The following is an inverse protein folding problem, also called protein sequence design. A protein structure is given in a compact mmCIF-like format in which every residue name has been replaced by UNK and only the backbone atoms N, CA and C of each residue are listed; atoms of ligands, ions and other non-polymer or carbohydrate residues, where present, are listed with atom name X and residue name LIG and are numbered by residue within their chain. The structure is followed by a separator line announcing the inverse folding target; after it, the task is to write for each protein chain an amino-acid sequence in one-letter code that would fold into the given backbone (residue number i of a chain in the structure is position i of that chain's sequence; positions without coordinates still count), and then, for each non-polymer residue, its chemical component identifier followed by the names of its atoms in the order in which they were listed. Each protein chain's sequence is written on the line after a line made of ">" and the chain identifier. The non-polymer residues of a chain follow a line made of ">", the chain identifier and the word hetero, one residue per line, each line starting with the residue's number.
data_IF_797019341528
#
_entry.id   IF_797019341528
#
_cell.length_a   1.000
_cell.length_b   1.000
_cell.length_c   1.000
_cell.angle_alpha   90.00
_cell.angle_beta   90.00
_cell.angle_gamma   90.00
#
_symmetry.space_group_name_H-M   'P 1'
#
loop_
_entity.id
_entity.type
_entity.pdbx_description
1 polymer ?
#
# COMPACT_ATOMS: atom_id res chain seq x y z
N UNK A 1 6.23 51.38 -21.21
CA UNK A 1 5.20 50.01 -21.63
C UNK A 1 5.92 48.74 -21.34
N UNK A 2 7.14 48.51 -21.28
CA UNK A 2 8.08 47.46 -21.23
C UNK A 2 7.97 46.93 -19.74
N UNK A 3 8.00 48.09 -18.57
CA UNK A 3 7.95 47.86 -16.75
C UNK A 3 6.36 47.03 -16.41
N UNK A 4 5.45 47.60 -17.75
CA UNK A 4 4.40 47.26 -16.86
C UNK A 4 3.67 45.73 -17.04
N UNK A 5 4.52 45.19 -18.00
CA UNK A 5 4.69 43.37 -18.37
C UNK A 5 5.50 42.48 -17.92
N UNK A 6 6.50 43.05 -17.07
CA UNK A 6 7.64 42.47 -16.08
C UNK A 6 6.58 42.28 -14.48
N UNK A 7 5.86 43.04 -14.07
CA UNK A 7 5.04 43.05 -13.00
C UNK A 7 3.94 42.58 -13.03
N UNK A 8 3.44 42.07 -14.35
CA UNK A 8 1.95 40.92 -14.43
C UNK A 8 2.89 39.47 -14.82
N UNK A 9 3.50 39.02 -14.85
CA UNK A 9 4.67 37.97 -14.71
C UNK A 9 5.30 37.62 -13.71
N UNK A 10 5.42 38.51 -12.91
CA UNK A 10 6.00 37.96 -10.78
C UNK A 10 4.58 38.07 -10.31
N UNK A 11 2.89 38.16 -10.77
CA UNK A 11 1.93 38.09 -9.94
C UNK A 11 1.74 36.99 -10.18
N UNK A 12 1.91 36.51 -11.39
CA UNK A 12 1.16 34.97 -11.85
C UNK A 12 1.84 33.81 -11.31
N UNK A 13 3.05 34.02 -10.86
CA UNK A 13 4.22 32.97 -10.06
C UNK A 13 3.68 33.11 -8.84
N UNK A 14 2.55 34.08 -7.54
CA UNK A 14 2.77 33.96 -6.70
C UNK A 14 1.53 33.66 -6.41
N UNK A 15 0.60 33.12 -7.58
CA UNK A 15 -0.77 32.41 -7.43
C UNK A 15 -0.96 30.78 -7.63
N UNK A 16 0.12 30.06 -8.01
CA UNK A 16 0.37 28.67 -7.59
C UNK A 16 -0.04 28.16 -6.05
N UNK A 17 -1.22 27.53 -6.32
CA UNK A 17 -1.65 26.84 -4.81
C UNK A 17 0.01 26.19 -4.79
N UNK A 18 0.54 26.93 -3.33
CA UNK A 18 1.19 26.02 -2.83
C UNK A 18 0.04 24.96 -2.42
N UNK A 19 0.35 23.66 -2.93
CA UNK A 19 -0.09 22.45 -2.23
C UNK A 19 1.10 22.00 -1.45
N UNK A 20 0.18 23.05 -0.23
CA UNK A 20 1.34 22.57 0.97
C UNK A 20 1.05 20.68 0.94
N UNK A 21 2.23 20.13 0.54
CA UNK A 21 1.87 18.77 1.84
C UNK A 21 1.45 18.88 3.07
N UNK A 22 0.46 18.63 3.30
CA UNK A 22 0.37 17.92 4.77
C UNK A 22 1.35 17.13 5.24
N UNK A 23 2.87 17.88 5.41
CA UNK A 23 3.41 16.48 6.27
C UNK A 23 3.07 17.10 7.88
N UNK A 24 1.73 16.68 8.09
CA UNK A 24 1.20 16.94 9.00
C UNK A 24 2.44 16.33 9.82
N UNK A 25 3.35 17.04 10.49
CA UNK A 25 4.78 16.15 10.97
C UNK A 25 3.96 15.24 12.38
N UNK A 26 4.85 14.40 12.21
CA UNK A 26 4.41 13.20 13.25
C UNK A 26 4.74 13.74 14.76
N UNK A 27 3.53 13.07 15.39
CA UNK A 27 3.71 13.59 17.13
C UNK A 27 5.65 13.03 17.41
N UNK A 28 5.84 13.75 18.21
CA UNK A 28 7.09 13.53 18.95
C UNK A 28 6.87 11.78 19.73
N UNK A 29 8.54 10.87 18.72
CA UNK A 29 8.58 9.14 18.79
C UNK A 29 7.95 8.74 17.66
N UNK A 30 7.08 9.68 17.26
CA UNK A 30 6.53 8.83 15.86
C UNK A 30 7.34 9.37 14.51
N UNK A 31 7.52 8.43 13.59
CA UNK A 31 7.94 8.63 12.36
C UNK A 31 7.10 8.57 11.22
N UNK A 32 7.18 9.13 9.86
CA UNK A 32 6.48 9.03 8.85
C UNK A 32 6.97 7.83 8.17
N UNK A 33 5.37 6.83 7.92
CA UNK A 33 5.93 5.38 7.26
C UNK A 33 5.16 4.83 6.33
N UNK A 34 5.12 4.21 5.06
CA UNK A 34 4.28 3.53 4.56
C UNK A 34 3.20 2.28 5.23
N UNK A 35 1.95 2.43 5.04
CA UNK A 35 1.57 1.61 5.25
C UNK A 35 0.65 0.82 4.03
N UNK A 36 1.48 -0.36 3.68
CA UNK A 36 0.50 -1.37 2.77
C UNK A 36 -0.32 -2.40 3.62
N UNK A 37 -1.82 -2.60 2.70
CA UNK A 37 -2.88 -4.02 3.23
C UNK A 37 -3.15 -4.42 1.62
N UNK A 38 -2.93 -5.83 1.69
CA UNK A 38 -2.72 -6.46 0.61
C UNK A 38 -3.79 -7.59 1.32
N UNK A 39 -4.86 -7.29 0.10
CA UNK A 39 -5.76 -8.40 0.61
C UNK A 39 -6.18 -9.74 -0.36
N UNK A 40 -6.40 -10.55 0.08
CA UNK A 40 -5.63 -11.78 -0.34
C UNK A 40 -6.86 -12.99 -0.17
N UNK A 41 -7.82 -13.34 -1.12
CA UNK A 41 -9.10 -14.18 -1.12
C UNK A 41 -8.13 -15.84 -0.87
N UNK A 42 -8.56 -16.27 0.50
CA UNK A 42 -7.67 -17.62 0.80
C UNK A 42 -8.53 -18.39 0.27
N UNK A 43 -7.06 -19.44 -0.45
CA UNK A 43 -7.78 -20.79 -1.68
C UNK A 43 -6.48 -21.75 -1.10
N UNK A 44 -7.25 -23.15 -0.61
CA UNK A 44 -6.25 -24.15 -0.31
C UNK A 44 -6.43 -24.18 0.92
N UNK A 45 -5.43 -25.29 1.34
CA UNK A 45 -5.07 -25.66 2.76
C UNK A 45 -4.57 -24.56 3.73
N UNK A 46 -4.61 -24.26 4.95
CA UNK A 46 -3.97 -23.89 5.95
C UNK A 46 -2.80 -23.34 5.83
N UNK A 47 -1.78 -24.87 5.94
CA UNK A 47 -0.23 -25.38 5.77
C UNK A 47 -0.20 -24.45 4.09
N UNK A 48 -0.81 -24.14 3.34
CA UNK A 48 -0.23 -23.19 1.68
C UNK A 48 0.01 -22.27 2.32
N UNK A 49 -1.08 -21.20 2.78
CA UNK A 49 -0.91 -20.18 3.43
C UNK A 49 0.38 -19.70 4.49
N UNK A 50 0.79 -20.75 5.42
CA UNK A 50 1.50 -20.32 6.25
C UNK A 50 3.32 -20.59 5.79
N UNK A 51 3.43 -21.66 4.52
CA UNK A 51 4.82 -21.35 3.59
C UNK A 51 4.70 -20.40 3.13
N UNK A 52 3.32 -20.21 2.14
CA UNK A 52 3.12 -18.39 1.46
C UNK A 52 4.05 -17.20 2.36
N UNK A 53 3.57 -17.06 3.33
CA UNK A 53 4.20 -15.96 4.57
C UNK A 53 5.54 -15.93 4.35
N UNK A 54 5.62 -17.23 4.92
CA UNK A 54 7.32 -17.68 5.89
C UNK A 54 8.66 -17.50 4.73
N UNK A 55 8.15 -17.86 3.32
CA UNK A 55 8.63 -17.85 1.99
C UNK A 55 8.93 -16.88 1.32
N UNK A 56 7.79 -16.14 1.11
CA UNK A 56 7.18 -15.01 0.57
C UNK A 56 7.51 -13.38 0.88
N UNK A 57 6.77 -13.69 2.00
CA UNK A 57 6.31 -12.11 2.34
C UNK A 57 7.30 -12.17 3.65
N UNK A 58 7.82 -13.13 4.38
CA UNK A 58 8.46 -12.41 5.61
C UNK A 58 9.82 -12.16 5.22
N UNK A 59 10.47 -12.53 4.17
CA UNK A 59 12.06 -12.58 3.79
C UNK A 59 12.14 -10.73 2.92
N UNK A 60 11.03 -10.59 2.59
CA UNK A 60 10.66 -9.48 1.61
C UNK A 60 10.21 -8.01 2.99
N UNK A 61 9.76 -8.46 4.11
CA UNK A 61 9.08 -7.47 5.44
C UNK A 61 9.75 -8.16 6.42
N UNK A 62 11.02 -8.32 6.92
CA UNK A 62 11.54 -8.76 7.88
C UNK A 62 11.26 -8.25 9.15
N UNK A 63 10.96 -7.04 9.05
CA UNK A 63 10.95 -6.07 10.35
C UNK A 63 9.07 -6.76 10.82
N UNK A 64 8.41 -7.30 10.22
CA UNK A 64 6.81 -7.61 10.93
C UNK A 64 6.33 -7.64 9.87
N UNK A 65 4.72 -8.08 9.82
CA UNK A 65 3.80 -7.81 9.74
C UNK A 65 2.14 -8.20 10.58
N UNK A 66 1.36 -7.88 10.41
CA UNK A 66 -0.02 -8.39 10.91
C UNK A 66 -0.53 -9.37 9.78
N UNK A 67 -1.32 -10.12 10.46
CA UNK A 67 -2.64 -10.64 9.64
C UNK A 67 -3.56 -10.75 10.05
N UNK A 68 -4.49 -10.09 9.35
CA UNK A 68 -6.08 -9.70 9.32
C UNK A 68 -6.90 -10.79 8.89
N UNK A 69 -7.87 -11.80 9.86
CA UNK A 69 -8.86 -12.58 9.01
C UNK A 69 -9.73 -11.61 9.06
N UNK A 70 -10.86 -12.21 7.44
CA UNK A 70 -11.93 -11.43 7.34
C UNK A 70 -12.79 -11.94 6.06
N UNK A 71 -14.12 -11.80 5.80
CA UNK A 71 -14.53 -12.06 5.13
C UNK A 71 -14.86 -11.13 4.04
N UNK A 72 -14.81 -11.25 2.62
CA UNK A 72 -14.48 -10.50 1.45
C UNK A 72 -15.93 -11.13 0.70
N UNK A 73 -16.18 -9.91 -0.29
CA UNK A 73 -16.99 -10.05 -1.22
C UNK A 73 -16.95 -9.39 -2.20
N UNK A 74 -16.74 -10.36 -3.34
CA UNK A 74 -16.01 -9.89 -4.80
C UNK A 74 -17.45 -10.08 -5.79
N UNK A 75 -17.91 -9.14 -6.49
CA UNK A 75 -18.89 -8.73 -7.37
C UNK A 75 -17.66 -9.28 -8.83
N UNK A 76 -18.00 -10.39 -9.24
CA UNK A 76 -17.44 -11.20 -10.47
C UNK A 76 -18.40 -11.13 -11.64
N UNK A 77 -18.02 -11.43 -12.70
CA UNK A 77 -19.08 -11.88 -13.94
C UNK A 77 -19.91 -12.33 -13.69
N UNK A 78 -19.98 -13.66 -12.77
CA UNK A 78 -21.11 -14.40 -12.18
C UNK A 78 -21.52 -13.99 -10.88
N UNK A 79 -21.95 -12.94 -10.42
CA UNK A 79 -22.61 -12.26 -9.42
C UNK A 79 -21.37 -12.47 -8.30
N UNK A 80 -22.08 -11.79 -6.52
CA UNK A 80 -20.93 -12.20 -5.79
C UNK A 80 -20.52 -13.28 -5.10
N UNK A 81 -19.44 -13.20 -4.87
CA UNK A 81 -18.52 -14.65 -4.69
C UNK A 81 -18.52 -14.28 -2.93
N UNK A 82 -18.60 -14.99 -1.96
CA UNK A 82 -18.15 -14.93 -0.99
C UNK A 82 -17.29 -16.05 -0.71
N UNK A 83 -15.71 -15.20 0.06
CA UNK A 83 -14.54 -15.55 -0.09
C UNK A 83 -13.95 -15.48 1.49
N UNK A 84 -13.45 -16.24 2.53
CA UNK A 84 -12.29 -15.82 3.51
C UNK A 84 -11.21 -15.43 2.84
N UNK A 85 -10.91 -14.37 3.57
CA UNK A 85 -9.57 -13.42 3.41
C UNK A 85 -8.58 -13.01 4.51
N UNK A 86 -7.31 -12.98 3.47
CA UNK A 86 -6.18 -12.69 4.39
C UNK A 86 -6.03 -10.88 4.23
N UNK A 87 -5.82 -10.67 5.43
CA UNK A 87 -5.59 -9.40 5.32
C UNK A 87 -4.19 -8.83 5.76
N UNK A 88 -2.73 -8.56 4.87
CA UNK A 88 -1.37 -8.13 5.09
C UNK A 88 -1.27 -6.71 5.56
N UNK A 89 -0.75 -6.73 6.66
CA UNK A 89 -0.49 -4.98 6.89
C UNK A 89 1.02 -5.09 7.39
N UNK A 90 1.31 -4.16 6.87
CA UNK A 90 2.87 -3.75 6.45
C UNK A 90 3.00 -2.37 6.86
N UNK A 91 3.49 -1.99 7.94
CA UNK A 91 4.72 -0.53 7.89
C UNK A 91 5.74 -1.05 7.58
N UNK A 92 6.31 -0.02 6.26
CA UNK A 92 7.60 0.23 6.18
C UNK A 92 8.15 1.64 5.82
N UNK A 93 9.61 1.62 5.99
CA UNK A 93 10.44 3.02 5.60
C UNK A 93 9.87 2.92 3.93
N UNK A 94 9.47 3.63 3.19
CA UNK A 94 10.04 3.79 1.65
C UNK A 94 11.39 3.86 1.41
N UNK A 95 11.51 2.82 0.23
CA UNK A 95 13.27 2.75 -0.75
C UNK A 95 13.04 2.44 -2.14
N UNK A 96 13.62 2.95 -2.89
CA UNK A 96 13.06 2.72 -4.07
C UNK A 96 12.91 1.12 -4.48
N UNK A 97 13.07 0.07 -3.55
CA UNK A 97 12.66 -1.18 -4.35
C UNK A 97 11.05 -1.73 -3.89
N UNK A 98 11.07 -0.97 -3.01
CA UNK A 98 9.59 -0.99 -1.93
C UNK A 98 8.24 -1.95 -2.87
N UNK A 99 8.29 -0.82 -3.44
CA UNK A 99 6.88 -0.78 -4.92
C UNK A 99 6.85 -2.64 -5.67
N UNK A 100 8.81 -3.00 -6.17
CA UNK A 100 8.29 -4.14 -6.43
C UNK A 100 8.91 -5.36 -5.52
N UNK A 101 9.02 -5.07 -4.28
CA UNK A 101 8.95 -6.34 -2.98
C UNK A 101 7.19 -6.40 -3.21
N UNK A 102 6.35 -5.42 -3.15
CA UNK A 102 5.34 -5.67 -2.80
C UNK A 102 4.37 -6.43 -4.30
N UNK A 103 4.57 -5.81 -5.04
CA UNK A 103 4.35 -6.63 -6.38
C UNK A 103 4.81 -7.77 -6.76
N UNK A 104 5.76 -8.31 -6.32
CA UNK A 104 6.12 -9.61 -6.31
C UNK A 104 5.74 -10.48 -4.86
N UNK A 105 5.39 -9.70 -4.53
CA UNK A 105 4.02 -10.56 -3.38
C UNK A 105 3.03 -10.75 -4.19
N UNK A 106 2.34 -9.80 -4.63
CA UNK A 106 1.11 -10.03 -5.47
C UNK A 106 0.96 -10.84 -6.54
N UNK A 107 1.92 -10.73 -7.48
CA UNK A 107 2.55 -11.88 -8.37
C UNK A 107 2.59 -12.89 -8.13
N UNK A 108 3.08 -13.56 -7.18
CA UNK A 108 3.22 -14.55 -6.79
C UNK A 108 2.37 -15.43 -6.19
N UNK A 109 1.49 -14.60 -5.49
CA UNK A 109 -0.07 -15.10 -4.80
C UNK A 109 -0.55 -15.35 -5.98
N UNK A 110 -1.20 -14.43 -7.06
CA UNK A 110 -1.78 -14.35 -7.93
C UNK A 110 -1.29 -15.91 -8.83
N UNK A 111 -0.22 -15.88 -9.21
CA UNK A 111 0.20 -17.49 -9.70
C UNK A 111 0.56 -18.79 -8.76
N UNK A 112 0.72 -18.50 -7.47
CA UNK A 112 0.53 -19.63 -7.09
C UNK A 112 -0.58 -20.74 -6.51
N UNK A 113 -2.01 -19.63 -6.68
CA UNK A 113 -3.24 -19.93 -6.16
C UNK A 113 -4.08 -19.61 -7.00
N UNK A 114 -3.71 -19.10 -8.33
CA UNK A 114 -4.28 -19.10 -9.11
C UNK A 114 -5.52 -18.11 -9.45
N UNK A 115 -5.11 -17.20 -8.64
CA UNK A 115 -6.45 -16.03 -7.93
C UNK A 115 -5.86 -15.04 -8.93
N UNK A 116 -7.46 -14.14 -9.38
CA UNK A 116 -7.49 -13.30 -10.28
C UNK A 116 -7.04 -11.96 -9.88
N UNK A 117 -6.68 -11.45 -8.65
CA UNK A 117 -6.30 -10.44 -8.40
C UNK A 117 -6.01 -10.61 -6.85
N UNK A 118 -5.13 -9.75 -6.88
CA UNK A 118 -5.32 -9.10 -4.91
C UNK A 118 -5.48 -7.72 -4.47
N UNK A 119 -6.27 -7.49 -3.76
CA UNK A 119 -6.48 -5.63 -3.47
C UNK A 119 -4.75 -5.33 -2.69
N UNK A 120 -4.48 -4.06 -3.68
CA UNK A 120 -3.58 -2.99 -2.65
C UNK A 120 -4.05 -2.22 -2.51
N UNK A 121 -3.86 -1.58 -1.09
CA UNK A 121 -4.33 -0.32 -0.70
C UNK A 121 -3.03 0.63 -0.06
N UNK A 122 -2.68 1.52 -0.46
CA UNK A 122 -1.10 2.09 0.14
C UNK A 122 -1.68 3.32 0.63
N UNK A 123 -1.08 3.73 2.48
CA UNK A 123 -1.33 5.12 3.13
C UNK A 123 0.02 5.53 3.86
N UNK A 124 0.17 7.12 4.19
CA UNK A 124 1.30 7.41 4.03
C UNK A 124 0.63 7.19 6.30
N UNK A 125 1.36 6.30 7.03
CA UNK A 125 1.37 6.68 8.60
C UNK A 125 1.97 7.29 9.36
N UNK A 126 1.45 7.67 10.53
CA UNK A 126 2.54 8.30 11.82
C UNK A 126 2.63 6.78 12.39
N UNK A 127 4.08 6.20 12.58
CA UNK A 127 4.56 4.98 13.53
C UNK A 127 5.18 5.33 14.34
N UNK A 128 4.42 4.67 16.19
CA UNK A 128 5.51 4.45 16.76
C UNK A 128 5.63 3.08 17.31
N UNK A 129 6.79 2.62 18.03
CA UNK A 129 6.99 1.77 17.98
C UNK A 129 7.29 1.83 19.96
#
# INVERSE_FOLDING_TARGET
>A
MLLSAVLLLAALLAALPTYARADGACRPGARAMAKVELYMGVVGRPEAWRRFLAQVVTPRFPEGLTVLEGQGQWRGRRGVSHEATRVLVIFYAPDATSDSRIEAIRSLYKRRFRQQSVLRADTMACVSF
#
